data_IF_015999937684
#
_entry.id   IF_015999937684
#
_cell.length_a   1.000
_cell.length_b   1.000
_cell.length_c   1.000
_cell.angle_alpha   90.00
_cell.angle_beta   90.00
_cell.angle_gamma   90.00
#
_symmetry.space_group_name_H-M   'P 1'
#
loop_
_entity.id
_entity.type
_entity.pdbx_description
1 polymer ?
#
# COMPACT_ATOMS: atom_id res chain seq x y z
N UNK A 1 -13.79 -1.98 12.13
CA UNK A 1 -12.61 -1.34 11.53
C UNK A 1 -11.29 -1.25 11.66
N UNK A 2 -10.67 -1.44 11.17
CA UNK A 2 -8.89 -1.05 11.26
C UNK A 2 -8.03 -0.85 10.27
N UNK A 3 -7.73 0.18 10.19
CA UNK A 3 -7.43 1.52 9.39
C UNK A 3 -5.32 0.75 10.05
N UNK A 4 -4.62 0.54 8.83
CA UNK A 4 -3.04 0.45 8.61
C UNK A 4 -2.93 1.02 8.15
N UNK A 5 -1.54 2.16 8.42
CA UNK A 5 -0.65 2.75 7.92
C UNK A 5 0.61 2.31 7.73
N UNK A 6 1.43 2.21 7.01
CA UNK A 6 2.83 2.44 6.98
C UNK A 6 3.34 2.74 5.85
N UNK A 7 4.90 3.54 5.85
CA UNK A 7 5.26 4.53 4.70
C UNK A 7 6.43 3.71 4.50
N UNK A 8 7.02 3.60 3.04
CA UNK A 8 8.47 2.66 2.88
C UNK A 8 8.98 3.87 1.79
N UNK A 9 10.27 3.76 1.81
CA UNK A 9 10.92 4.19 0.68
C UNK A 9 10.98 3.15 -0.28
N UNK A 10 10.99 3.23 -1.53
CA UNK A 10 10.80 2.58 -2.50
C UNK A 10 11.13 2.57 -3.82
N UNK A 11 11.96 2.05 -4.47
CA UNK A 11 12.02 2.24 -5.84
C UNK A 11 11.46 1.82 -6.56
N UNK A 12 11.48 2.81 -8.19
CA UNK A 12 10.48 2.18 -9.37
C UNK A 12 11.16 0.91 -9.82
N UNK A 13 9.95 0.24 -10.10
CA UNK A 13 10.19 -1.81 -10.23
C UNK A 13 10.15 -2.42 -9.43
N UNK A 14 10.00 -1.43 -8.06
CA UNK A 14 10.23 -2.64 -6.91
C UNK A 14 8.68 -3.24 -6.51
N UNK A 15 8.34 -4.15 -6.50
CA UNK A 15 7.09 -5.07 -5.87
C UNK A 15 6.32 -5.20 -4.83
N UNK A 16 5.74 -4.09 -4.58
CA UNK A 16 5.10 -4.40 -2.93
C UNK A 16 3.81 -5.04 -3.09
N UNK A 17 4.52 -5.87 -1.67
CA UNK A 17 3.14 -7.32 -1.53
C UNK A 17 2.48 -6.81 -0.30
N UNK A 18 1.41 -7.06 -0.15
CA UNK A 18 0.49 -6.64 0.95
C UNK A 18 -0.27 -8.45 1.22
N UNK A 19 -0.70 -8.92 2.11
CA UNK A 19 -1.29 -9.72 2.72
C UNK A 19 -1.80 -9.48 3.92
N UNK A 20 -3.33 -9.57 3.86
CA UNK A 20 -4.47 -9.27 4.62
C UNK A 20 -4.82 -10.72 5.38
N UNK A 21 -5.43 -11.23 6.38
CA UNK A 21 -6.06 -12.59 6.90
C UNK A 21 -7.80 -12.62 6.39
N UNK A 22 -8.21 -11.51 6.09
CA UNK A 22 -9.65 -11.29 5.55
C UNK A 22 -9.89 -10.44 3.82
N UNK A 23 -11.20 -10.43 3.15
CA UNK A 23 -10.63 -9.31 2.30
C UNK A 23 -10.33 -7.87 3.08
N UNK A 24 -9.47 -7.03 2.51
CA UNK A 24 -9.19 -5.48 2.43
C UNK A 24 -9.30 -4.88 1.49
N UNK A 25 -9.34 -3.48 1.50
CA UNK A 25 -8.81 -2.76 0.33
C UNK A 25 -7.38 -1.82 0.77
N UNK A 26 -6.82 -2.09 -0.11
CA UNK A 26 -5.28 -1.88 -0.42
C UNK A 26 -5.64 -0.33 -0.91
N UNK A 27 -4.12 0.37 -0.22
CA UNK A 27 -4.28 1.79 -1.35
C UNK A 27 -2.45 1.45 -0.99
N UNK A 28 -1.90 2.07 -2.41
CA UNK A 28 -0.44 2.88 -2.38
C UNK A 28 -0.85 3.99 -2.90
N UNK A 29 0.07 4.58 -2.21
CA UNK A 29 -0.22 6.29 -2.36
C UNK A 29 1.55 6.73 -2.29
N UNK A 30 1.56 7.81 -3.48
CA UNK A 30 2.60 8.39 -3.03
C UNK A 30 2.72 9.47 -2.34
N UNK A 31 3.80 9.32 -1.17
CA UNK A 31 4.09 10.66 -0.51
C UNK A 31 4.52 11.85 -1.74
N UNK A 32 3.53 13.11 -1.29
CA UNK A 32 4.00 14.29 -1.65
C UNK A 32 5.38 14.92 -1.24
N UNK A 33 5.64 15.88 -1.71
CA UNK A 33 6.21 17.09 -1.62
C UNK A 33 5.29 18.45 -1.17
N UNK A 34 5.86 19.04 -0.15
CA UNK A 34 4.82 19.88 0.57
C UNK A 34 4.13 21.08 -0.26
N UNK A 35 2.97 21.24 -1.09
CA UNK A 35 2.94 22.05 -1.88
C UNK A 35 1.83 21.37 -3.14
N UNK A 36 2.42 20.11 -3.32
CA UNK A 36 1.84 19.22 -4.57
C UNK A 36 -0.05 18.99 -4.54
N UNK A 37 -0.65 18.89 -5.24
CA UNK A 37 -1.91 18.51 -5.34
C UNK A 37 -2.31 17.64 -5.48
N UNK A 38 -1.85 16.48 -6.53
CA UNK A 38 -1.63 14.91 -6.83
C UNK A 38 -1.15 14.24 -5.98
N UNK A 39 -1.79 13.25 -5.71
CA UNK A 39 -0.69 11.96 -5.45
C UNK A 39 -1.37 11.01 -6.03
N UNK A 40 -0.48 10.07 -6.42
CA UNK A 40 -0.51 8.69 -7.18
C UNK A 40 -1.29 7.49 -6.31
N UNK A 41 -2.36 7.21 -6.79
CA UNK A 41 -2.91 5.98 -5.55
C UNK A 41 -2.67 5.00 -6.77
N UNK A 42 -2.56 3.92 -6.53
CA UNK A 42 -2.98 2.52 -6.66
C UNK A 42 -3.37 1.90 -5.85
N UNK A 43 -4.45 1.35 -6.48
CA UNK A 43 -5.53 0.56 -5.57
C UNK A 43 -5.93 -1.05 -5.93
N UNK A 44 -6.28 -1.71 -4.67
CA UNK A 44 -6.52 -3.25 -5.07
C UNK A 44 -7.55 -3.57 -3.76
N UNK A 45 -8.97 -3.39 -4.46
CA UNK A 45 -9.96 -3.60 -3.48
C UNK A 45 -10.63 -5.16 -2.93
N UNK A 46 -11.04 -5.18 -2.15
CA UNK A 46 -11.94 -6.73 -1.84
C UNK A 46 -11.01 -8.11 -2.25
N UNK A 47 -9.78 -7.51 -1.40
CA UNK A 47 -8.87 -9.04 -1.99
C UNK A 47 -7.99 -9.12 -0.48
N UNK A 48 -7.65 -10.12 -0.53
CA UNK A 48 -6.45 -10.43 0.65
C UNK A 48 -5.35 -10.60 0.56
N UNK A 49 -5.11 -10.46 -1.11
CA UNK A 49 -3.66 -10.46 -0.93
C UNK A 49 -3.17 -8.90 -2.23
N UNK A 50 -2.38 -8.52 -2.50
CA UNK A 50 -1.67 -7.45 -3.53
C UNK A 50 -0.33 -7.54 -3.76
N UNK A 51 -0.40 -7.04 -5.33
CA UNK A 51 1.14 -7.28 -5.25
C UNK A 51 1.24 -5.70 -6.37
N UNK A 52 1.45 -4.68 -5.50
CA UNK A 52 1.73 -3.11 -6.48
C UNK A 52 3.39 -3.07 -7.18
N UNK A 53 3.73 -3.05 -8.28
CA UNK A 53 4.66 -2.43 -9.10
C UNK A 53 4.57 -0.99 -8.91
N UNK A 54 5.98 -0.84 -8.63
CA UNK A 54 6.23 0.79 -7.65
C UNK A 54 6.63 1.83 -9.76
N UNK A 55 5.86 2.67 -9.32
CA UNK A 55 5.78 3.36 -10.71
C UNK A 55 6.89 4.24 -10.82
N UNK A 56 7.89 4.59 -10.09
CA UNK A 56 8.63 5.38 -9.54
C UNK A 56 9.09 4.93 -8.23
N UNK A 57 10.80 5.93 -7.87
CA UNK A 57 11.72 6.34 -6.75
C UNK A 57 11.07 7.40 -5.85
N UNK A 58 10.86 6.94 -4.95
CA UNK A 58 9.88 7.82 -3.41
C UNK A 58 9.46 7.17 -2.27
N UNK A 59 8.83 7.93 -1.71
CA UNK A 59 8.13 7.36 -0.12
C UNK A 59 7.07 7.15 -0.57
N UNK A 60 6.65 5.79 -0.59
CA UNK A 60 4.63 5.64 -0.94
C UNK A 60 4.04 5.18 0.57
N UNK A 61 2.79 5.39 0.63
CA UNK A 61 2.25 5.13 1.78
C UNK A 61 1.33 4.39 1.79
N UNK A 62 1.14 2.90 2.32
CA UNK A 62 0.60 1.85 1.86
C UNK A 62 -0.45 1.94 3.01
N UNK A 63 -1.98 1.76 2.77
CA UNK A 63 -3.08 2.19 3.59
C UNK A 63 -4.04 0.77 3.46
N UNK A 64 -4.21 0.59 4.59
CA UNK A 64 -5.20 -1.32 4.74
C UNK A 64 -6.09 -0.96 5.19
N UNK A 65 -7.24 -0.76 4.94
CA UNK A 65 -8.74 -0.75 5.16
C UNK A 65 -9.39 -2.33 5.08
N UNK A 66 -10.09 -2.17 6.71
CA UNK A 66 -10.72 -3.50 6.54
C UNK A 66 -11.48 -3.39 7.34
N UNK A 67 -13.23 -4.13 6.93
CA UNK A 67 -14.34 -3.92 7.98
C UNK A 67 -13.74 -4.70 9.31
N UNK A 68 -12.71 -5.27 9.61
CA UNK A 68 -12.91 -6.55 10.49
C UNK A 68 -12.11 -5.39 11.94
N UNK A 69 -11.99 -5.91 12.91
CA UNK A 69 -11.15 -5.28 14.15
C UNK A 69 -10.38 -6.09 14.58
N UNK A 70 -9.70 -6.93 14.09
CA UNK A 70 -9.04 -8.16 14.58
C UNK A 70 -8.26 -8.43 13.16
N UNK A 71 -7.77 -7.92 12.15
CA UNK A 71 -7.52 -7.86 11.19
C UNK A 71 -5.51 -8.00 11.40
N UNK A 72 -5.38 -9.20 11.00
CA UNK A 72 -3.97 -9.60 10.51
C UNK A 72 -3.34 -9.16 9.55
N UNK A 73 -1.87 -8.43 9.20
CA UNK A 73 -1.52 -8.24 7.99
C UNK A 73 0.00 -8.47 7.60
N UNK A 74 -0.10 -8.50 6.71
CA UNK A 74 1.77 -8.06 6.16
C UNK A 74 2.19 -7.30 5.04
N UNK A 75 3.21 -6.44 5.25
CA UNK A 75 3.71 -5.90 4.28
C UNK A 75 5.20 -5.54 4.17
N UNK A 76 4.98 -6.39 2.84
CA UNK A 76 6.79 -6.53 2.20
C UNK A 76 6.82 -5.98 0.93
N UNK A 77 8.22 -6.15 0.82
CA UNK A 77 8.51 -5.93 -1.07
C UNK A 77 9.69 -6.85 -1.37
N UNK A 78 9.33 -6.86 -2.71
CA UNK A 78 10.39 -7.21 -3.69
C UNK A 78 11.13 -6.42 -4.51
N UNK A 79 12.51 -6.29 -3.85
CA UNK A 79 13.15 -5.07 -5.16
C UNK A 79 13.20 -5.73 -6.47
N UNK A 80 13.25 -5.27 -7.48
CA UNK A 80 13.28 -5.12 -9.05
C UNK A 80 15.00 -5.99 -9.53
#
# INVERSE_FOLDING_TARGET
MAMVKASLMLFGGDTLVVRCSERCHIHLMSAKAAGDSHADILSVQDRDSAYLTVPYNGTWNVLIDSHSQSLEHSISYVPA
#
